data_IF_214251931752
#
_entry.id   IF_214251931752
#
_cell.length_a   1.000
_cell.length_b   1.000
_cell.length_c   1.000
_cell.angle_alpha   90.00
_cell.angle_beta   90.00
_cell.angle_gamma   90.00
#
_symmetry.space_group_name_H-M   'P 1'
#
loop_
_entity.id
_entity.type
_entity.pdbx_description
1 polymer ?
#
# COMPACT_ATOMS: atom_id res chain seq x y z
N UNK A 1 30.42 -17.50 27.94
CA UNK A 1 30.16 -16.15 27.15
C UNK A 1 29.70 -16.69 25.61
N UNK A 2 29.40 -17.85 25.34
CA UNK A 2 28.63 -18.47 23.98
C UNK A 2 26.40 -17.67 24.75
N UNK A 3 26.48 -18.08 25.65
CA UNK A 3 25.12 -17.71 25.79
C UNK A 3 25.10 -16.34 26.18
N UNK A 4 25.77 -15.40 26.07
CA UNK A 4 26.00 -13.78 26.26
C UNK A 4 25.17 -12.91 24.64
N UNK A 5 26.47 -14.08 23.80
CA UNK A 5 26.58 -13.89 22.33
C UNK A 5 24.71 -14.59 22.45
N UNK A 6 24.45 -15.16 22.47
CA UNK A 6 22.87 -15.60 21.65
C UNK A 6 21.74 -14.97 22.41
N UNK A 7 21.81 -14.38 23.64
CA UNK A 7 20.76 -13.22 24.19
C UNK A 7 20.97 -12.19 23.27
N UNK A 8 22.22 -11.60 23.37
CA UNK A 8 22.30 -10.19 22.24
C UNK A 8 21.90 -10.61 21.12
N UNK A 9 22.21 -11.64 20.38
CA UNK A 9 21.41 -11.70 18.79
C UNK A 9 20.01 -12.13 18.58
N UNK A 10 19.40 -12.33 19.89
CA UNK A 10 17.68 -12.90 20.08
C UNK A 10 17.11 -11.27 19.93
N UNK A 11 18.34 -10.78 20.87
CA UNK A 11 17.15 -9.33 20.75
C UNK A 11 17.07 -8.62 20.06
N UNK A 12 18.67 -8.58 19.11
CA UNK A 12 18.78 -7.64 17.86
C UNK A 12 17.93 -8.60 16.65
N UNK A 13 17.42 -9.64 16.86
CA UNK A 13 16.57 -10.14 15.78
C UNK A 13 14.97 -9.55 16.54
N UNK A 14 14.39 -10.05 17.43
CA UNK A 14 13.38 -9.78 18.26
C UNK A 14 13.28 -7.99 18.08
N UNK A 15 13.88 -6.82 17.85
CA UNK A 15 14.30 -5.56 17.96
C UNK A 15 13.89 -5.59 16.26
N UNK A 16 14.68 -6.28 15.16
CA UNK A 16 14.04 -6.02 13.81
C UNK A 16 13.25 -6.19 13.35
N UNK A 17 12.32 -7.62 14.26
CA UNK A 17 11.40 -7.69 13.55
C UNK A 17 10.21 -6.95 14.30
N UNK A 18 9.91 -6.08 15.52
CA UNK A 18 9.61 -5.12 16.17
C UNK A 18 9.77 -3.88 15.09
N UNK A 19 10.50 -3.82 14.96
CA UNK A 19 10.70 -2.30 13.64
C UNK A 19 10.34 -2.40 12.65
N UNK A 20 10.48 -3.48 11.85
CA UNK A 20 9.66 -3.48 10.46
C UNK A 20 7.76 -4.02 11.01
N UNK A 21 7.86 -4.59 12.02
CA UNK A 21 6.09 -4.60 12.15
C UNK A 21 5.58 -2.90 11.92
N UNK A 22 6.33 -2.30 13.06
CA UNK A 22 6.18 -0.87 12.99
C UNK A 22 5.95 0.27 12.12
N UNK A 23 7.15 0.01 11.11
CA UNK A 23 7.21 0.14 10.01
C UNK A 23 6.35 -0.16 8.79
N UNK A 24 5.82 -1.34 8.96
CA UNK A 24 4.44 -2.14 8.23
C UNK A 24 3.49 -1.13 8.60
N UNK A 25 2.74 -0.90 10.21
CA UNK A 25 1.55 -0.26 10.36
C UNK A 25 1.67 0.87 9.94
N UNK A 26 2.65 2.17 10.08
CA UNK A 26 2.89 3.04 10.01
C UNK A 26 2.80 3.57 7.92
N UNK A 27 3.21 2.33 7.75
CA UNK A 27 2.87 2.70 6.23
C UNK A 27 2.19 1.78 5.07
N UNK A 28 0.98 0.92 5.67
CA UNK A 28 -0.17 0.29 5.30
C UNK A 28 -1.53 0.75 6.08
N UNK A 29 -2.03 0.97 5.98
CA UNK A 29 -4.06 0.65 5.80
C UNK A 29 -4.04 -0.72 6.46
N UNK A 30 -4.30 -0.91 7.79
CA UNK A 30 -5.12 -1.85 8.39
C UNK A 30 -5.92 -2.84 7.80
N UNK A 31 -7.10 -2.14 7.42
CA UNK A 31 -7.99 -2.68 6.61
C UNK A 31 -8.00 -3.11 5.88
N UNK A 32 -7.23 -2.28 4.37
CA UNK A 32 -7.34 -2.77 3.45
C UNK A 32 -6.22 -3.21 3.03
N UNK A 33 -4.93 -2.92 3.58
CA UNK A 33 -3.42 -3.73 3.39
C UNK A 33 -2.53 -2.80 2.32
N UNK A 34 -3.46 -1.73 2.21
CA UNK A 34 -2.26 -0.96 1.07
C UNK A 34 -1.75 0.21 1.41
N UNK A 35 -0.86 1.09 0.91
CA UNK A 35 -0.38 1.75 1.32
C UNK A 35 -1.04 3.13 2.12
N UNK A 36 -1.02 3.82 2.73
CA UNK A 36 -1.07 4.67 3.42
C UNK A 36 -0.55 6.22 2.60
N UNK A 37 -1.31 7.05 2.29
CA UNK A 37 -1.46 8.61 1.95
C UNK A 37 0.30 8.53 1.39
N UNK A 38 0.43 9.00 2.78
CA UNK A 38 2.04 9.59 2.83
C UNK A 38 2.84 8.58 2.06
N UNK A 39 2.44 7.13 2.33
CA UNK A 39 4.22 6.68 2.01
C UNK A 39 3.54 6.22 0.17
N UNK A 40 2.41 6.25 -0.06
CA UNK A 40 2.07 6.05 -1.53
C UNK A 40 2.81 7.59 -2.11
N UNK A 41 2.62 8.61 -1.74
CA UNK A 41 3.13 9.75 -2.00
C UNK A 41 4.93 10.09 -2.75
N UNK A 42 5.52 9.03 -1.38
CA UNK A 42 6.89 9.18 -1.22
C UNK A 42 7.18 8.05 -2.24
N UNK A 43 6.95 6.71 -2.29
CA UNK A 43 6.83 6.10 -3.25
C UNK A 43 6.69 6.87 -4.99
N UNK A 44 5.48 7.48 -5.33
CA UNK A 44 5.02 8.03 -6.33
C UNK A 44 6.27 8.93 -7.10
N UNK A 45 6.80 9.76 -5.98
CA UNK A 45 7.60 10.76 -6.44
C UNK A 45 9.05 9.69 -6.72
N UNK A 46 9.78 8.80 -5.76
CA UNK A 46 10.68 7.81 -6.57
C UNK A 46 10.71 7.19 -7.85
N UNK A 47 9.15 6.67 -8.14
CA UNK A 47 9.32 6.34 -9.42
C UNK A 47 8.96 7.22 -10.57
N UNK A 48 8.42 8.65 -10.22
CA UNK A 48 8.38 9.28 -11.27
C UNK A 48 9.50 9.98 -11.78
N UNK A 49 10.59 10.19 -10.60
CA UNK A 49 11.65 10.58 -11.12
C UNK A 49 12.95 9.63 -11.26
N UNK A 50 12.27 8.16 -11.49
CA UNK A 50 13.05 7.14 -12.02
C UNK A 50 12.69 7.13 -13.47
N UNK A 51 10.97 7.06 -13.45
CA UNK A 51 10.54 7.20 -15.11
C UNK A 51 11.20 8.27 -16.24
N UNK A 52 11.37 9.80 -14.96
CA UNK A 52 11.67 10.43 -16.09
C UNK A 52 13.38 10.55 -16.45
N UNK A 53 13.87 10.18 -15.78
CA UNK A 53 15.39 9.93 -15.66
C UNK A 53 15.92 8.70 -17.15
N UNK A 54 14.91 7.28 -16.60
CA UNK A 54 15.03 6.64 -17.80
C UNK A 54 14.34 6.58 -19.41
N UNK A 55 13.56 7.47 -19.38
CA UNK A 55 12.54 7.69 -20.64
C UNK A 55 11.71 6.53 -20.35
N UNK A 56 11.34 6.63 -19.12
CA UNK A 56 10.08 4.85 -19.19
C UNK A 56 8.59 5.37 -18.84
N UNK A 57 7.74 5.29 -19.77
CA UNK A 57 6.76 5.72 -19.76
C UNK A 57 5.66 5.25 -18.46
N UNK A 58 5.41 6.18 -17.97
CA UNK A 58 4.15 6.28 -16.62
C UNK A 58 2.81 6.60 -16.71
N UNK A 59 2.00 5.74 -16.33
CA UNK A 59 0.44 5.71 -16.06
C UNK A 59 -0.15 5.99 -14.25
N UNK A 60 -0.96 6.56 -14.02
CA UNK A 60 -1.63 6.80 -12.42
C UNK A 60 -2.88 6.11 -12.70
N UNK A 61 -3.38 5.30 -12.18
CA UNK A 61 -5.21 4.49 -11.96
C UNK A 61 -5.56 4.88 -10.64
N UNK A 62 -6.36 5.77 -10.55
CA UNK A 62 -7.32 5.99 -9.17
C UNK A 62 -8.86 5.20 -9.49
N UNK A 63 -9.29 4.44 -8.55
CA UNK A 63 -10.37 3.59 -8.96
C UNK A 63 -11.13 4.34 -7.66
N UNK A 64 -12.85 4.92 -7.46
CA UNK A 64 -13.55 5.13 -6.70
C UNK A 64 -13.79 4.00 -6.64
N UNK A 65 -14.90 3.32 -4.86
CA UNK A 65 -15.86 2.82 -4.64
C UNK A 65 -17.09 3.83 -4.98
N UNK A 66 -17.56 3.17 -6.01
CA UNK A 66 -19.20 4.11 -6.33
C UNK A 66 -20.29 3.85 -5.44
N UNK A 67 -20.72 5.00 -5.04
CA UNK A 67 -21.98 5.35 -3.89
C UNK A 67 -21.69 4.92 -2.47
N UNK A 68 -19.87 4.49 -2.14
CA UNK A 68 -20.32 3.86 -1.37
C UNK A 68 -20.34 4.32 0.40
N UNK A 69 -20.67 5.79 0.45
CA UNK A 69 -21.74 6.79 1.04
C UNK A 69 -22.87 5.85 1.73
N UNK A 70 -24.09 5.93 0.13
CA UNK A 70 -25.59 5.35 0.29
C UNK A 70 -24.97 3.99 0.95
N UNK A 71 -24.19 3.51 0.10
CA UNK A 71 -24.24 1.43 1.22
C UNK A 71 -23.94 1.87 2.21
N UNK A 72 -22.89 2.70 2.97
CA UNK A 72 -22.79 2.69 4.58
C UNK A 72 -24.05 3.10 5.19
N UNK A 73 -24.83 4.18 4.47
CA UNK A 73 -25.99 4.51 5.10
C UNK A 73 -26.54 3.38 5.14
N UNK A 74 -27.28 3.05 4.60
CA UNK A 74 -28.24 1.67 4.07
C UNK A 74 -27.70 0.41 4.64
N UNK A 75 -26.52 0.04 4.76
CA UNK A 75 -26.22 -1.34 5.54
C UNK A 75 -24.77 -1.01 6.80
N UNK A 76 -24.87 -0.08 7.16
CA UNK A 76 -23.88 0.28 8.25
C UNK A 76 -22.33 0.21 7.87
N UNK A 77 -21.76 0.76 8.72
CA UNK A 77 -20.07 0.81 8.49
C UNK A 77 -19.47 -0.53 8.02
N UNK A 78 -19.85 -1.65 9.14
CA UNK A 78 -19.03 -3.05 9.25
C UNK A 78 -19.41 -3.38 7.94
N UNK A 79 -20.61 -3.29 7.15
CA UNK A 79 -21.14 -3.47 5.58
C UNK A 79 -19.38 -3.27 4.90
N UNK A 80 -19.54 -1.97 5.01
CA UNK A 80 -18.70 -1.28 4.82
C UNK A 80 -17.06 -1.46 4.35
N UNK A 81 -16.45 -1.99 5.83
CA UNK A 81 -15.34 -2.19 5.93
C UNK A 81 -15.22 -3.44 5.26
N UNK A 82 -16.02 -4.60 5.40
CA UNK A 82 -15.95 -5.88 4.29
C UNK A 82 -15.77 -5.31 2.88
N UNK A 83 -16.39 -4.90 2.27
CA UNK A 83 -16.62 -4.43 0.64
C UNK A 83 -14.96 -3.69 0.63
N UNK A 84 -14.24 -2.96 1.41
CA UNK A 84 -12.92 -2.23 1.69
C UNK A 84 -12.37 -3.60 1.55
N UNK A 85 -12.32 -4.33 2.43
CA UNK A 85 -11.45 -5.69 2.63
C UNK A 85 -11.47 -6.79 1.46
N UNK A 86 -12.62 -6.56 0.63
CA UNK A 86 -12.72 -7.45 -0.24
C UNK A 86 -11.94 -6.81 -1.82
N UNK A 87 -11.94 -5.35 -1.70
CA UNK A 87 -11.45 -4.73 -2.89
C UNK A 87 -9.53 -4.89 -2.80
N UNK A 88 -8.89 -5.13 -1.55
CA UNK A 88 -7.40 -5.81 -1.30
C UNK A 88 -7.00 -6.70 -2.37
N UNK A 89 -8.11 -7.81 -2.35
CA UNK A 89 -7.93 -8.87 -2.91
C UNK A 89 -8.10 -8.81 -4.46
N UNK A 90 -8.95 -7.91 -4.97
CA UNK A 90 -9.09 -7.85 -6.42
C UNK A 90 -7.91 -7.28 -6.92
N UNK A 91 -7.03 -6.19 -5.91
CA UNK A 91 -5.94 -5.41 -6.36
C UNK A 91 -4.80 -6.54 -6.75
N UNK A 92 -4.89 -7.19 -5.26
CA UNK A 92 -3.45 -8.51 -5.37
C UNK A 92 -3.64 -9.06 -6.72
N UNK A 93 -4.67 -9.56 -7.04
CA UNK A 93 -4.43 -10.62 -8.72
C UNK A 93 -4.19 -9.64 -9.50
N UNK A 94 -4.15 -8.38 -9.63
CA UNK A 94 -3.87 -7.42 -10.98
C UNK A 94 -2.24 -7.39 -11.15
N UNK A 95 -1.53 -7.99 -12.04
CA UNK A 95 0.28 -8.10 -11.97
C UNK A 95 0.65 -6.72 -11.93
N UNK A 96 1.48 -6.84 -10.63
CA UNK A 96 1.97 -5.43 -10.63
C UNK A 96 3.38 -5.32 -11.64
N UNK A 97 3.68 -4.44 -12.95
CA UNK A 97 4.55 -4.56 -13.04
C UNK A 97 5.51 -3.44 -12.69
N UNK A 98 7.11 -3.33 -13.07
CA UNK A 98 8.18 -2.82 -12.28
C UNK A 98 7.45 -1.43 -12.46
N UNK A 99 7.19 -0.47 -11.03
CA UNK A 99 7.11 0.59 -11.12
C UNK A 99 5.50 0.83 -10.60
N UNK A 100 4.38 -0.33 -10.29
CA UNK A 100 3.71 -0.54 -10.17
C UNK A 100 3.53 -0.29 -8.50
N UNK A 101 2.99 1.34 -7.76
CA UNK A 101 2.48 1.32 -6.69
C UNK A 101 1.37 1.78 -5.86
N UNK A 102 0.29 0.98 -5.36
CA UNK A 102 -0.95 0.89 -4.53
C UNK A 102 -1.15 1.73 -3.33
N UNK A 103 -2.54 2.41 -3.76
CA UNK A 103 -2.94 2.36 -2.06
C UNK A 103 -4.48 2.89 -1.98
N UNK A 104 -4.95 2.68 -1.18
CA UNK A 104 -6.86 2.45 -1.06
C UNK A 104 -6.73 4.05 0.33
N UNK A 105 -7.89 4.65 -0.25
CA UNK A 105 -8.39 5.41 0.56
C UNK A 105 -9.91 5.94 0.50
N UNK A 106 -10.70 6.71 1.71
CA UNK A 106 -12.13 7.03 1.58
C UNK A 106 -12.80 7.45 -0.29
N UNK A 107 -11.85 7.62 -0.97
CA UNK A 107 -12.52 8.21 -2.11
C UNK A 107 -11.17 7.67 -3.18
N UNK A 108 -11.07 6.52 -3.29
CA UNK A 108 -10.17 5.65 -4.16
C UNK A 108 -9.04 4.71 -3.85
N UNK A 109 -8.46 4.04 -4.69
CA UNK A 109 -7.39 2.63 -4.79
C UNK A 109 -6.36 3.68 -5.89
N UNK A 110 -5.19 3.59 -5.98
CA UNK A 110 -4.35 4.58 -7.03
C UNK A 110 -3.71 3.52 -7.37
N UNK A 111 -3.74 2.84 -8.47
CA UNK A 111 -2.37 2.44 -9.02
C UNK A 111 -1.76 2.83 -10.32
N UNK A 112 -0.01 3.23 -9.69
CA UNK A 112 0.33 3.39 -11.17
C UNK A 112 0.97 2.31 -12.13
N UNK A 113 0.62 2.19 -13.54
CA UNK A 113 1.22 0.92 -14.02
C UNK A 113 2.06 1.91 -15.31
N UNK A 114 2.86 1.71 -15.93
CA UNK A 114 4.03 2.28 -16.66
C UNK A 114 2.89 2.78 -18.35
N UNK A 115 2.74 3.61 -18.31
CA UNK A 115 2.50 4.06 -19.88
C UNK A 115 2.05 6.00 -19.69
N UNK A 116 3.18 6.75 -20.07
CA UNK A 116 3.05 8.20 -20.80
C UNK A 116 3.13 8.38 -22.38
N UNK A 117 1.80 8.96 -22.70
CA UNK A 117 1.56 9.67 -23.98
C UNK A 117 2.08 10.68 -24.32
N UNK A 118 3.07 11.97 -24.47
CA UNK A 118 2.77 13.00 -24.54
C UNK A 118 2.09 13.97 -25.08
#
# INVERSE_FOLDING_TARGET
>A
MLELLANHAAIAIENSRLFATIQRLANTDPLTGVLTRRKFFDMAEHEFQRAKRYKTPMSILMLDVDEFKQFNDRFGHQAGDLVLETGRFTLHGIPAQRGCIRQAGRRGICRCSARYQP
#
